data_IF_210116205188
#
_entry.id   IF_210116205188
#
_cell.length_a   1.000
_cell.length_b   1.000
_cell.length_c   1.000
_cell.angle_alpha   90.00
_cell.angle_beta   90.00
_cell.angle_gamma   90.00
#
_symmetry.space_group_name_H-M   'P 1'
#
loop_
_entity.id
_entity.type
_entity.pdbx_description
1 polymer ?
#
# COMPACT_ATOMS: atom_id res chain seq x y z
N UNK A 1 -19.68 22.73 -0.07
CA UNK A 1 -18.50 22.93 1.14
C UNK A 1 -17.60 21.11 0.57
N UNK A 2 -15.99 21.41 -0.04
CA UNK A 2 -15.69 20.49 -0.83
C UNK A 2 -14.33 20.17 0.57
N UNK A 3 -14.05 20.50 1.72
CA UNK A 3 -12.97 20.05 2.94
C UNK A 3 -13.36 19.29 3.66
N UNK A 4 -12.74 18.38 3.75
CA UNK A 4 -12.98 17.38 4.88
C UNK A 4 -13.08 17.41 6.60
N UNK A 5 -13.75 17.72 7.29
CA UNK A 5 -13.89 17.86 8.50
C UNK A 5 -12.77 16.96 9.29
N UNK A 6 -12.47 16.18 8.63
CA UNK A 6 -11.76 15.08 9.81
C UNK A 6 -10.02 15.29 9.35
N UNK A 7 -9.62 16.48 8.39
CA UNK A 7 -8.15 16.46 8.51
C UNK A 7 -8.18 17.91 8.72
N UNK A 8 -6.99 18.47 9.40
CA UNK A 8 -6.68 19.58 9.57
C UNK A 8 -6.14 20.43 8.21
N UNK A 9 -6.37 21.62 8.20
CA UNK A 9 -6.25 22.75 7.24
C UNK A 9 -5.52 23.49 8.16
N UNK A 10 -3.83 23.31 7.54
CA UNK A 10 -2.86 23.50 8.06
C UNK A 10 -2.62 25.09 7.66
N UNK A 11 -1.97 26.10 8.58
CA UNK A 11 -1.59 27.12 8.31
C UNK A 11 -0.36 27.52 7.84
N UNK A 12 0.34 28.43 7.18
CA UNK A 12 1.17 29.03 6.44
C UNK A 12 2.65 28.74 7.55
N UNK A 13 3.50 27.75 6.93
CA UNK A 13 4.80 27.50 7.56
C UNK A 13 4.86 26.35 8.24
N UNK A 14 3.60 25.50 8.23
CA UNK A 14 3.31 24.17 8.66
C UNK A 14 3.99 23.00 7.77
N UNK A 15 5.19 22.21 7.77
CA UNK A 15 5.08 21.20 6.89
C UNK A 15 4.20 20.27 7.13
N UNK A 16 4.09 19.51 5.45
CA UNK A 16 3.21 18.44 5.54
C UNK A 16 3.56 17.10 5.06
N UNK A 17 3.40 16.08 5.10
CA UNK A 17 3.70 14.83 4.60
C UNK A 17 2.33 13.28 4.44
N UNK A 18 2.85 12.39 3.92
CA UNK A 18 1.72 11.50 3.87
C UNK A 18 1.90 10.90 5.29
N UNK A 19 0.52 11.00 5.38
CA UNK A 19 0.36 10.07 6.77
C UNK A 19 -0.63 8.60 6.88
N UNK A 20 -0.72 8.21 5.50
CA UNK A 20 -1.59 7.09 5.14
C UNK A 20 -2.73 7.16 5.48
N UNK A 21 -3.43 8.07 5.49
CA UNK A 21 -4.83 8.50 5.64
C UNK A 21 -4.97 8.15 6.98
N UNK A 22 -4.57 8.71 8.17
CA UNK A 22 -4.37 8.75 9.74
C UNK A 22 -5.66 8.81 9.91
N UNK A 23 -6.43 9.62 9.18
CA UNK A 23 -8.31 9.71 9.76
C UNK A 23 -9.13 8.71 9.29
N UNK A 24 -9.01 7.78 8.46
CA UNK A 24 -9.18 6.65 7.81
C UNK A 24 -8.54 5.64 8.80
N UNK A 25 -8.15 5.34 9.19
CA UNK A 25 -7.39 4.12 9.91
C UNK A 25 -7.60 4.65 11.47
N UNK A 26 -7.82 5.94 11.98
CA UNK A 26 -8.50 5.69 12.98
C UNK A 26 -10.42 5.47 13.17
N UNK A 27 -10.50 5.74 12.46
CA UNK A 27 -11.94 5.80 12.02
C UNK A 27 -12.21 4.05 11.85
N UNK A 28 -11.70 3.61 11.09
CA UNK A 28 -12.00 1.57 10.57
C UNK A 28 -11.18 1.44 12.38
N UNK A 29 -10.28 1.59 12.66
CA UNK A 29 -9.58 1.19 14.74
C UNK A 29 -10.92 1.33 15.26
N UNK A 30 -12.06 2.50 15.37
CA UNK A 30 -12.62 3.02 16.24
C UNK A 30 -13.74 1.63 15.90
N UNK A 31 -14.42 2.05 14.91
CA UNK A 31 -15.47 0.70 14.35
C UNK A 31 -15.37 -0.84 14.54
N UNK A 32 -14.29 -1.12 14.02
CA UNK A 32 -13.72 -2.50 14.65
C UNK A 32 -13.97 -2.39 16.34
N UNK A 33 -12.97 -1.56 16.89
CA UNK A 33 -13.08 -1.93 18.71
C UNK A 33 -14.43 -1.55 18.97
N UNK A 34 -15.54 -0.75 18.30
CA UNK A 34 -16.52 -0.84 18.68
C UNK A 34 -17.61 -2.50 18.98
N UNK A 35 -17.15 -3.15 18.09
CA UNK A 35 -17.59 -4.59 17.28
C UNK A 35 -16.93 -5.51 18.16
N UNK A 36 -15.74 -4.75 19.05
CA UNK A 36 -15.04 -6.28 19.61
C UNK A 36 -14.45 -6.81 18.97
N UNK A 37 -14.01 -6.47 17.83
CA UNK A 37 -12.70 -7.25 16.73
C UNK A 37 -11.64 -6.19 16.46
N UNK A 38 -10.37 -6.97 15.97
CA UNK A 38 -10.18 -6.14 15.10
C UNK A 38 -10.32 -6.02 13.66
N UNK A 39 -9.31 -4.69 13.19
CA UNK A 39 -9.64 -4.28 11.22
C UNK A 39 -9.46 -5.31 10.86
N UNK A 40 -10.31 -5.87 9.75
CA UNK A 40 -10.11 -6.89 8.72
C UNK A 40 -9.40 -6.20 7.57
N UNK A 41 -8.83 -7.34 6.76
CA UNK A 41 -8.17 -6.61 5.58
C UNK A 41 -9.25 -6.34 4.60
N UNK A 42 -9.34 -5.08 4.00
CA UNK A 42 -9.86 -3.97 3.03
C UNK A 42 -11.09 -3.40 4.02
N UNK A 43 -11.42 -3.50 5.01
CA UNK A 43 -11.71 -2.03 5.79
C UNK A 43 -11.29 -1.02 5.91
N UNK A 44 -10.24 -1.01 5.59
CA UNK A 44 -9.17 0.48 5.86
C UNK A 44 -8.58 0.98 4.67
N UNK A 45 -9.37 1.45 3.85
CA UNK A 45 -8.69 1.51 2.86
C UNK A 45 -8.46 2.85 2.42
N UNK A 46 -7.00 3.68 1.88
CA UNK A 46 -6.30 4.90 2.24
C UNK A 46 -7.43 5.46 0.76
N UNK A 47 -6.98 7.20 0.51
CA UNK A 47 -7.54 7.66 -0.52
C UNK A 47 -7.05 7.84 -1.74
N UNK A 48 -5.74 7.58 -1.59
CA UNK A 48 -4.78 6.89 -2.99
C UNK A 48 -4.82 5.53 -3.52
N UNK A 49 -4.87 4.54 -2.90
CA UNK A 49 -5.71 2.81 -3.27
C UNK A 49 -6.82 3.39 -4.07
N UNK A 50 -7.69 3.79 -2.96
CA UNK A 50 -9.22 3.76 -3.69
C UNK A 50 -9.65 4.82 -4.96
N UNK A 51 -8.94 5.76 -5.13
CA UNK A 51 -8.11 6.16 -5.97
C UNK A 51 -7.95 5.70 -7.27
N UNK A 52 -6.91 4.39 -7.28
CA UNK A 52 -6.10 3.73 -7.85
C UNK A 52 -6.66 2.74 -9.25
N UNK A 53 -7.27 3.63 -10.02
CA UNK A 53 -8.25 2.55 -10.86
C UNK A 53 -7.59 1.04 -11.15
N UNK A 54 -6.10 0.92 -11.47
CA UNK A 54 -5.98 0.12 -11.47
C UNK A 54 -4.86 -0.49 -10.23
N UNK A 55 -5.20 -0.67 -9.13
CA UNK A 55 -4.81 -0.95 -7.75
C UNK A 55 -3.80 -1.81 -7.65
N UNK A 56 -3.11 -0.23 -8.34
CA UNK A 56 -1.44 -0.20 -8.23
C UNK A 56 -1.12 0.20 -6.51
N UNK A 57 -1.65 0.38 -5.85
CA UNK A 57 -1.40 1.01 -4.37
C UNK A 57 -2.79 -0.02 -3.63
N UNK A 58 -1.43 -0.95 -3.10
CA UNK A 58 -2.18 -2.05 -1.86
C UNK A 58 -2.00 -1.41 -0.32
N UNK A 59 -2.73 -1.21 0.83
CA UNK A 59 -3.01 -0.69 1.89
C UNK A 59 -3.55 -1.85 2.47
N UNK A 60 -3.00 -1.97 3.91
CA UNK A 60 -3.14 -3.67 4.90
C UNK A 60 -2.52 -3.64 6.41
N UNK A 61 -2.86 -4.77 6.91
CA UNK A 61 -2.06 -4.53 8.17
C UNK A 61 -1.07 -5.88 7.91
N UNK A 62 0.38 -5.58 8.24
CA UNK A 62 1.43 -6.66 7.89
C UNK A 62 1.60 -7.78 8.67
N UNK A 63 0.93 -7.25 9.67
CA UNK A 63 1.38 -8.22 10.77
C UNK A 63 -0.23 -9.43 10.57
N UNK A 64 -0.98 -9.19 10.16
CA UNK A 64 -1.88 -10.54 9.66
C UNK A 64 -0.85 -10.99 8.36
N UNK A 65 -0.65 -12.14 8.57
CA UNK A 65 -0.49 -13.51 7.45
C UNK A 65 -1.31 -13.26 6.62
N UNK A 66 -2.80 -13.40 6.76
CA UNK A 66 -3.83 -13.41 5.70
C UNK A 66 -3.89 -12.33 4.79
N UNK A 67 -3.47 -11.42 4.88
CA UNK A 67 -3.65 -9.89 4.51
C UNK A 67 -3.28 -10.14 2.81
N UNK A 68 -3.49 -9.51 1.90
CA UNK A 68 -2.77 -9.06 0.31
C UNK A 68 -1.73 -8.85 0.63
N UNK A 69 -1.52 -7.81 1.65
CA UNK A 69 0.22 -7.19 1.38
C UNK A 69 1.11 -8.64 2.25
N UNK A 70 0.78 -8.87 3.31
CA UNK A 70 1.73 -9.82 3.69
C UNK A 70 1.88 -10.88 2.95
N UNK A 71 1.12 -11.65 1.80
CA UNK A 71 1.10 -12.63 0.80
C UNK A 71 2.17 -11.55 0.08
N UNK A 72 1.23 -10.70 -0.78
CA UNK A 72 2.12 -10.59 -1.56
C UNK A 72 4.05 -10.15 -1.36
N UNK A 73 4.37 -9.65 -0.27
CA UNK A 73 6.09 -9.84 0.58
C UNK A 73 6.08 -10.96 0.36
N UNK A 74 5.54 -12.02 0.56
CA UNK A 74 6.31 -13.25 0.44
C UNK A 74 7.51 -13.69 -0.32
N UNK A 75 8.43 -14.04 -0.12
CA UNK A 75 9.71 -14.80 -1.13
C UNK A 75 9.13 -15.42 -1.81
N UNK A 76 8.16 -16.77 -1.20
CA UNK A 76 7.25 -17.89 -2.30
C UNK A 76 6.04 -17.31 -3.39
N UNK A 77 5.93 -16.38 -3.59
CA UNK A 77 4.98 -15.63 -4.32
C UNK A 77 5.46 -14.81 -5.62
N UNK A 78 6.97 -14.59 -5.49
CA UNK A 78 7.92 -13.37 -6.52
C UNK A 78 8.89 -12.47 -5.75
N UNK A 79 10.00 -12.61 -5.73
CA UNK A 79 10.93 -11.83 -5.15
C UNK A 79 10.84 -10.11 -6.19
N UNK A 80 9.49 -9.43 -6.65
CA UNK A 80 9.58 -8.68 -7.07
C UNK A 80 9.81 -6.90 -5.75
N UNK A 81 9.36 -7.78 -4.27
CA UNK A 81 9.34 -6.49 -3.56
C UNK A 81 10.48 -5.65 -3.54
N UNK A 82 11.24 -4.13 -3.93
CA UNK A 82 12.41 -4.03 -2.59
C UNK A 82 12.34 -2.63 -2.30
N UNK A 83 13.13 -1.98 -1.49
CA UNK A 83 12.67 -0.52 -0.90
C UNK A 83 13.80 -0.03 -1.29
N UNK A 84 13.19 1.41 -1.40
CA UNK A 84 14.06 2.50 -2.00
C UNK A 84 14.89 3.11 -1.59
N UNK A 85 16.43 3.28 -1.72
CA UNK A 85 17.30 3.37 -1.06
C UNK A 85 17.66 2.72 0.17
N UNK A 86 17.98 1.23 0.09
CA UNK A 86 17.93 0.19 0.70
C UNK A 86 19.36 0.49 1.26
N UNK A 87 20.48 1.06 0.57
CA UNK A 87 21.85 1.43 1.46
C UNK A 87 22.07 2.10 2.49
N UNK A 88 21.06 2.83 2.46
CA UNK A 88 20.61 3.80 3.81
C UNK A 88 20.14 3.23 5.03
N UNK A 89 19.68 2.01 4.53
CA UNK A 89 18.16 1.27 5.64
C UNK A 89 17.80 2.30 6.71
N UNK A 90 16.58 2.87 5.77
CA UNK A 90 16.09 3.56 6.42
C UNK A 90 14.94 3.09 6.83
N UNK A 91 14.94 1.43 6.85
CA UNK A 91 13.38 0.36 6.58
C UNK A 91 12.22 0.95 6.68
N UNK A 92 11.81 1.14 5.62
CA UNK A 92 10.97 2.32 5.18
C UNK A 92 9.44 0.94 4.77
N UNK A 93 8.27 1.55 5.79
CA UNK A 93 7.09 0.53 5.95
C UNK A 93 6.46 0.87 4.43
N UNK A 94 7.37 1.28 3.16
CA UNK A 94 6.02 1.17 2.03
C UNK A 94 8.10 -0.03 0.94
N UNK A 95 7.07 -0.48 0.21
CA UNK A 95 7.77 -1.85 -0.87
C UNK A 95 7.23 -1.70 -2.06
N UNK A 96 7.52 -1.59 -3.01
CA UNK A 96 7.38 -0.74 -4.30
C UNK A 96 7.95 -2.49 -5.00
N UNK A 97 6.93 -2.66 -6.17
CA UNK A 97 7.36 -3.68 -7.29
C UNK A 97 8.04 -3.36 -8.26
N UNK A 98 8.92 -4.22 -8.45
CA UNK A 98 9.65 -3.86 -10.09
C UNK A 98 9.00 -4.25 -11.22
N UNK A 99 9.18 -2.92 -12.17
CA UNK A 99 8.19 -3.30 -13.03
C UNK A 99 8.72 -3.92 -14.24
N UNK A 100 8.16 -5.20 -14.59
CA UNK A 100 8.23 -5.98 -15.97
C UNK A 100 7.59 -5.43 -16.91
N UNK A 101 8.11 -5.26 -18.09
CA UNK A 101 7.72 -5.03 -19.21
C UNK A 101 8.10 -5.77 -20.18
N UNK A 102 6.68 -6.59 -20.80
CA UNK A 102 6.80 -7.51 -21.79
C UNK A 102 7.06 -7.11 -23.15
N UNK A 103 8.58 -6.80 -23.53
CA UNK A 103 9.19 -6.50 -24.80
C UNK A 103 9.65 -7.73 -25.53
N UNK A 104 9.48 -7.79 -26.45
CA UNK A 104 9.85 -8.94 -27.75
C UNK A 104 11.12 -8.56 -27.86
N UNK A 105 12.00 -8.59 -26.63
CA UNK A 105 13.54 -8.19 -27.03
C UNK A 105 14.55 -9.61 -26.68
N UNK A 106 15.21 -9.88 -27.43
CA UNK A 106 16.02 -11.26 -27.29
C UNK A 106 16.39 -11.76 -26.20
N UNK A 107 16.30 -10.71 -25.02
CA UNK A 107 16.86 -11.53 -24.23
C UNK A 107 15.87 -12.82 -23.40
N UNK A 108 14.22 -12.51 -23.61
CA UNK A 108 13.73 -13.73 -23.18
C UNK A 108 12.89 -14.11 -24.42
N UNK A 109 13.35 -15.46 -24.59
CA UNK A 109 12.89 -16.22 -26.12
C UNK A 109 11.44 -16.75 -25.75
N UNK A 110 10.18 -15.93 -26.24
CA UNK A 110 8.82 -16.12 -25.75
C UNK A 110 8.97 -17.73 -26.64
N UNK A 111 8.63 -19.12 -25.61
CA UNK A 111 8.34 -20.14 -26.03
C UNK A 111 7.34 -19.69 -27.08
N UNK A 112 7.47 -19.88 -28.37
CA UNK A 112 6.32 -19.93 -29.26
C UNK A 112 6.08 -21.62 -29.73
N UNK A 113 5.66 -22.15 -28.68
CA UNK A 113 4.30 -23.11 -29.38
C UNK A 113 3.47 -23.73 -27.77
N UNK A 114 2.70 -23.18 -28.22
CA UNK A 114 1.15 -24.58 -27.52
C UNK A 114 -0.03 -23.52 -27.93
#
# INVERSE_FOLDING_TARGET
MVLNPDVTVRARGVMEKCSFCVQRIQLGKLEAKKQKRRPLDGEIVVACAQSCPTEAILFGDMRDPSSRISQLLRREDGERAFHVLDSVNTQPNVAYLTKIRNSDSEFYPVDKEA
#
